data_IF_369133263501
#
_entry.id   IF_369133263501
#
_cell.length_a   1.000
_cell.length_b   1.000
_cell.length_c   1.000
_cell.angle_alpha   90.00
_cell.angle_beta   90.00
_cell.angle_gamma   90.00
#
_symmetry.space_group_name_H-M   'P 1'
#
loop_
_entity.id
_entity.type
_entity.pdbx_description
1 polymer ?
#
# COMPACT_ATOMS: atom_id res chain seq x y z
N UNK A 1 16.03 -2.70 -1.12
CA UNK A 1 15.29 -2.26 -2.06
C UNK A 1 14.19 -3.39 -1.84
N UNK A 2 13.03 -2.80 -2.18
CA UNK A 2 11.42 -3.08 -1.64
C UNK A 2 11.25 -4.76 -2.81
N UNK A 3 10.66 -5.78 -2.54
CA UNK A 3 10.17 -6.27 -3.52
C UNK A 3 9.06 -5.36 -4.72
N UNK A 4 9.28 -6.15 -5.97
CA UNK A 4 8.80 -5.35 -6.96
C UNK A 4 7.49 -5.03 -6.86
N UNK A 5 6.69 -5.72 -6.38
CA UNK A 5 5.14 -6.34 -5.93
C UNK A 5 4.46 -5.10 -4.55
N UNK A 6 5.60 -4.87 -3.75
CA UNK A 6 5.78 -3.85 -2.88
C UNK A 6 5.79 -2.50 -3.46
N UNK A 7 7.00 -2.25 -4.31
CA UNK A 7 7.09 -1.29 -4.71
C UNK A 7 5.64 -0.49 -5.29
N UNK A 8 5.52 -1.54 -6.25
CA UNK A 8 3.98 -1.36 -7.06
C UNK A 8 3.03 -1.07 -6.33
N UNK A 9 2.28 -1.77 -5.09
CA UNK A 9 1.59 -1.58 -4.09
C UNK A 9 1.47 -0.14 -3.65
N UNK A 10 2.74 0.09 -3.38
CA UNK A 10 2.97 1.64 -2.59
C UNK A 10 2.92 2.72 -3.91
N UNK A 11 3.08 2.46 -5.13
CA UNK A 11 2.98 3.27 -6.34
C UNK A 11 1.52 3.91 -6.71
N UNK A 12 1.05 2.41 -6.39
CA UNK A 12 -1.22 2.93 -6.52
C UNK A 12 -1.27 3.54 -5.31
N UNK A 13 -1.41 3.02 -4.06
CA UNK A 13 -1.48 3.92 -3.24
C UNK A 13 -1.05 5.47 -3.31
N UNK A 14 -0.11 5.61 -3.56
CA UNK A 14 0.44 7.29 -3.67
C UNK A 14 -0.67 7.91 -4.36
N UNK A 15 -0.83 7.33 -5.46
CA UNK A 15 -1.36 7.57 -6.72
C UNK A 15 -2.53 8.03 -6.38
N UNK A 16 -3.13 7.04 -5.30
CA UNK A 16 -4.61 7.04 -5.02
C UNK A 16 -5.23 8.16 -4.03
N UNK A 17 -4.20 8.32 -3.18
CA UNK A 17 -4.05 9.46 -1.93
C UNK A 17 -3.48 10.64 -2.76
N UNK A 18 -3.26 11.11 -4.08
CA UNK A 18 -2.96 12.08 -4.67
C UNK A 18 -4.29 12.83 -5.75
N UNK A 19 -5.09 11.57 -6.07
CA UNK A 19 -6.43 11.53 -6.87
C UNK A 19 -7.44 11.86 -6.20
N UNK A 20 -7.11 11.55 -4.67
CA UNK A 20 -8.62 11.92 -3.65
C UNK A 20 -7.88 13.06 -2.91
N UNK A 21 -6.82 13.57 -3.74
CA UNK A 21 -6.55 15.32 -3.05
C UNK A 21 -6.21 14.92 -1.29
N UNK A 22 -5.29 14.05 -0.92
CA UNK A 22 -5.19 14.09 0.30
C UNK A 22 -3.34 14.62 0.27
N UNK A 23 -3.01 15.87 1.07
CA UNK A 23 -1.53 16.29 1.22
C UNK A 23 -1.17 15.14 1.41
N UNK A 24 -1.05 14.18 2.33
CA UNK A 24 0.23 13.18 2.28
C UNK A 24 -0.82 11.37 2.05
N UNK A 25 0.39 10.83 2.11
CA UNK A 25 -0.20 9.37 1.95
C UNK A 25 0.22 9.06 3.19
N UNK A 26 -0.77 8.15 4.26
CA UNK A 26 -0.43 8.10 5.52
C UNK A 26 -0.43 6.41 5.82
N UNK A 27 -0.26 6.01 6.83
CA UNK A 27 0.50 4.43 7.05
C UNK A 27 -1.00 3.97 6.89
N UNK A 28 -2.50 4.59 6.88
CA UNK A 28 -3.96 3.93 6.89
C UNK A 28 -4.40 3.79 5.60
N UNK A 29 -3.88 4.24 4.52
CA UNK A 29 -3.89 4.07 2.77
C UNK A 29 -2.63 3.19 2.63
N UNK A 30 -1.49 2.99 3.53
CA UNK A 30 -0.99 2.05 2.45
C UNK A 30 -1.66 0.83 3.32
N UNK A 31 -1.73 0.44 4.70
CA UNK A 31 -2.27 -0.60 5.61
C UNK A 31 -3.68 -1.18 4.87
N UNK A 32 -4.21 -0.02 4.23
CA UNK A 32 -5.52 -0.45 3.52
C UNK A 32 -5.10 -1.27 2.07
N UNK A 33 -4.15 -0.50 1.35
CA UNK A 33 -3.54 -1.16 0.24
C UNK A 33 -2.94 -2.41 0.13
N UNK A 34 -2.60 -2.39 1.18
CA UNK A 34 -1.28 -3.89 1.63
C UNK A 34 -2.68 -4.97 1.63
N UNK A 35 -3.58 -4.88 2.02
CA UNK A 35 -4.79 -6.02 2.46
C UNK A 35 -5.31 -6.64 1.15
N UNK A 36 -5.27 -5.56 -0.27
CA UNK A 36 -5.24 -6.07 -1.71
C UNK A 36 -3.75 -6.84 -2.09
N UNK A 37 -2.67 -6.67 -1.43
CA UNK A 37 -1.56 -7.57 -1.93
C UNK A 37 -1.54 -8.55 -1.42
N UNK A 38 -1.97 -9.71 -2.28
CA UNK A 38 -1.22 -11.31 -2.00
C UNK A 38 -0.02 -11.46 -1.49
N UNK A 39 0.86 -11.08 -1.56
CA UNK A 39 2.27 -11.46 -1.09
C UNK A 39 2.59 -10.79 0.81
N UNK A 40 1.73 -9.52 0.73
CA UNK A 40 1.46 -8.96 1.73
C UNK A 40 0.51 -9.37 3.00
N UNK A 41 -0.19 -9.55 2.65
CA UNK A 41 -1.70 -10.62 3.18
C UNK A 41 -1.45 -11.67 4.09
N UNK A 42 -0.30 -12.46 3.52
CA UNK A 42 0.11 -13.60 4.38
C UNK A 42 0.92 -13.29 5.57
N UNK A 43 1.51 -12.28 5.83
CA UNK A 43 2.14 -11.40 6.67
C UNK A 43 1.41 -10.87 7.59
N UNK A 44 0.55 -9.96 6.98
CA UNK A 44 -0.46 -9.34 8.17
C UNK A 44 -1.20 -10.27 8.67
N UNK A 45 -1.94 -11.50 8.40
CA UNK A 45 -2.43 -12.33 9.22
C UNK A 45 -1.79 -12.78 9.88
N UNK A 46 -0.71 -13.10 9.87
CA UNK A 46 0.23 -14.30 10.47
C UNK A 46 0.56 -13.08 11.91
N UNK A 47 0.45 -11.66 11.85
CA UNK A 47 0.67 -10.61 13.19
C UNK A 47 -0.53 -11.18 13.71
#
# INVERSE_FOLDING_TARGET
MFSKDLEYTIGQCYKQARDSRHEFMTVEHLLLSLLDNASAVGVLRAC
#
